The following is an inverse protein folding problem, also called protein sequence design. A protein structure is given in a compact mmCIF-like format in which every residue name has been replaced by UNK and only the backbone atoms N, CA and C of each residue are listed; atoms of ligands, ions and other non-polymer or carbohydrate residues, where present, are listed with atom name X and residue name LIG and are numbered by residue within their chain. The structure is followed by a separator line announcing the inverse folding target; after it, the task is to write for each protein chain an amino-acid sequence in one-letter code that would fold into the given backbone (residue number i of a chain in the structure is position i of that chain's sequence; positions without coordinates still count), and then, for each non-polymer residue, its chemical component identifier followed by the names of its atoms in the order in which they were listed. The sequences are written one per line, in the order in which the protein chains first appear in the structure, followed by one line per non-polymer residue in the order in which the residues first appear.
data_IF_879563609230
#
_entry.id   IF_879563609230
#
_cell.length_a   1.000
_cell.length_b   1.000
_cell.length_c   1.000
_cell.angle_alpha   90.00
_cell.angle_beta   90.00
_cell.angle_gamma   90.00
#
_symmetry.space_group_name_H-M   'P 1'
#
loop_
_entity.id
_entity.type
_entity.pdbx_description
1 polymer ?
#
# COMPACT_ATOMS: atom_id res chain seq x y z
N UNK A 1 5.13 23.68 -61.17
CA UNK A 1 5.68 22.75 -60.16
C UNK A 1 4.42 22.52 -59.55
N UNK A 2 3.39 22.13 -60.34
CA UNK A 2 1.97 21.99 -59.04
C UNK A 2 1.44 20.40 -59.61
N UNK A 3 1.91 20.15 -61.05
CA UNK A 3 1.23 18.81 -61.60
C UNK A 3 2.13 17.32 -60.89
N UNK A 4 3.28 17.82 -60.35
CA UNK A 4 3.96 16.36 -59.56
C UNK A 4 3.64 16.41 -58.44
N UNK A 5 3.10 17.27 -57.45
CA UNK A 5 2.09 16.94 -56.23
C UNK A 5 1.21 16.23 -56.83
N UNK A 6 -0.29 16.19 -57.31
CA UNK A 6 -0.94 15.59 -57.35
C UNK A 6 -1.18 14.00 -58.07
N UNK A 7 0.23 13.84 -58.05
CA UNK A 7 0.56 12.64 -59.12
C UNK A 7 0.68 11.39 -57.65
N UNK A 8 2.00 12.03 -56.76
CA UNK A 8 2.32 11.73 -55.83
C UNK A 8 1.11 11.21 -54.65
N UNK A 9 0.23 12.31 -54.45
CA UNK A 9 -0.80 11.92 -53.68
C UNK A 9 -1.56 11.24 -54.02
N UNK A 10 -2.28 10.83 -55.19
CA UNK A 10 -2.70 9.65 -55.81
C UNK A 10 -2.15 8.44 -55.50
N UNK A 11 -1.08 8.46 -55.79
CA UNK A 11 0.30 7.40 -55.51
C UNK A 11 0.24 6.61 -53.94
N UNK A 12 -0.12 7.98 -53.24
CA UNK A 12 0.20 7.77 -51.65
C UNK A 12 -1.43 6.81 -51.28
N UNK A 13 -2.36 7.33 -51.70
CA UNK A 13 -3.56 6.93 -51.24
C UNK A 13 -3.96 5.64 -52.16
N UNK A 14 -3.30 5.35 -53.39
CA UNK A 14 -3.60 3.49 -53.95
C UNK A 14 -2.99 2.74 -52.43
N UNK A 15 -1.79 2.93 -52.39
CA UNK A 15 -1.04 2.17 -51.78
C UNK A 15 -0.99 2.03 -50.25
N UNK A 16 -2.15 3.29 -49.38
CA UNK A 16 -2.98 3.30 -48.04
C UNK A 16 -4.08 2.33 -48.59
N UNK A 17 -4.89 2.20 -49.49
CA UNK A 17 -5.88 0.94 -50.10
C UNK A 17 -5.57 -0.19 -49.69
N UNK A 18 -4.63 0.03 -50.69
CA UNK A 18 -4.26 -1.72 -50.92
C UNK A 18 -3.51 -2.54 -49.71
N UNK A 19 -2.99 -1.53 -48.55
CA UNK A 19 -2.39 -1.74 -47.12
C UNK A 19 -3.46 -2.25 -46.45
N UNK A 20 -5.05 -1.93 -45.95
CA UNK A 20 -5.72 -2.21 -45.77
C UNK A 20 -6.38 -3.68 -45.99
N UNK A 21 -6.68 -3.90 -47.33
CA UNK A 21 -7.29 -4.89 -47.55
C UNK A 21 -6.17 -6.29 -47.76
N UNK A 22 -5.16 -5.98 -47.39
CA UNK A 22 -4.23 -7.63 -47.37
C UNK A 22 -3.92 -8.00 -45.64
N UNK A 23 -4.10 -7.14 -44.53
CA UNK A 23 -4.60 -7.25 -43.43
C UNK A 23 -5.02 -8.09 -42.80
N UNK A 24 -6.60 -8.80 -43.38
CA UNK A 24 -7.29 -8.75 -42.64
C UNK A 24 -7.40 -10.71 -43.14
N UNK A 25 -6.47 -11.41 -43.34
CA UNK A 25 -6.61 -12.86 -43.74
C UNK A 25 -4.81 -13.03 -43.24
N UNK A 26 -5.01 -13.88 -41.82
CA UNK A 26 -3.93 -14.74 -41.75
C UNK A 26 -3.86 -14.60 -39.74
N UNK A 27 -4.49 -15.43 -39.26
CA UNK A 27 -4.04 -16.00 -38.14
C UNK A 27 -3.60 -17.41 -38.35
N UNK A 28 -2.21 -17.71 -37.97
CA UNK A 28 -1.72 -19.63 -37.31
C UNK A 28 -0.76 -19.81 -37.76
N UNK A 29 0.07 -19.81 -36.32
CA UNK A 29 1.20 -21.49 -35.77
C UNK A 29 2.88 -20.77 -36.00
N UNK A 30 3.35 -20.78 -35.10
CA UNK A 30 4.61 -21.61 -34.03
C UNK A 30 5.66 -22.02 -35.39
N UNK A 31 7.01 -21.05 -34.25
CA UNK A 31 8.05 -21.85 -33.28
C UNK A 31 8.95 -21.04 -32.91
N UNK A 32 9.44 -21.32 -32.02
CA UNK A 32 10.41 -20.33 -31.21
C UNK A 32 12.18 -20.79 -31.44
N UNK A 33 13.17 -20.30 -30.60
CA UNK A 33 13.27 -19.34 -29.41
C UNK A 33 14.48 -18.66 -29.81
N UNK A 34 14.94 -17.44 -28.94
CA UNK A 34 15.71 -16.82 -28.36
C UNK A 34 16.46 -15.80 -28.86
N UNK A 35 17.25 -14.68 -28.37
CA UNK A 35 17.17 -13.51 -27.85
C UNK A 35 17.46 -12.12 -27.36
N UNK A 36 17.16 -11.38 -26.55
CA UNK A 36 17.62 -9.76 -26.13
C UNK A 36 17.43 -9.31 -27.55
N UNK A 37 17.34 -7.36 -27.63
CA UNK A 37 17.20 -6.48 -26.31
C UNK A 37 16.51 -5.34 -27.03
N UNK A 38 16.48 -4.54 -25.52
CA UNK A 38 15.90 -3.09 -25.51
C UNK A 38 14.31 -2.50 -25.55
N UNK A 39 13.72 -2.02 -25.04
CA UNK A 39 12.99 -0.05 -24.89
C UNK A 39 11.73 -0.22 -25.70
N UNK A 40 10.88 0.42 -25.69
CA UNK A 40 10.52 1.36 -24.14
C UNK A 40 9.33 1.38 -23.88
N UNK A 41 9.52 1.79 -22.58
CA UNK A 41 8.26 2.52 -21.72
C UNK A 41 7.53 3.35 -22.35
N UNK A 42 6.33 2.44 -21.90
CA UNK A 42 5.03 3.03 -21.80
C UNK A 42 5.05 3.94 -20.31
N UNK A 43 4.94 4.79 -20.25
CA UNK A 43 5.27 5.78 -19.28
C UNK A 43 4.18 5.60 -17.76
N UNK A 44 3.80 4.22 -17.03
CA UNK A 44 3.22 4.49 -16.09
C UNK A 44 3.63 5.94 -15.18
N UNK A 45 2.52 6.75 -15.05
CA UNK A 45 2.57 7.91 -14.89
C UNK A 45 3.08 7.70 -13.41
N UNK A 46 4.32 7.94 -13.28
CA UNK A 46 4.88 8.12 -11.60
C UNK A 46 4.34 9.15 -11.25
N UNK A 47 3.12 9.49 -10.79
CA UNK A 47 2.38 9.66 -9.93
C UNK A 47 3.25 9.00 -8.85
N UNK A 48 4.49 9.77 -8.29
CA UNK A 48 4.68 9.91 -6.79
C UNK A 48 3.08 10.03 -6.12
N UNK A 49 2.87 9.06 -5.09
CA UNK A 49 1.59 9.46 -4.42
C UNK A 49 2.04 10.75 -3.35
N UNK A 50 1.76 11.97 -3.09
CA UNK A 50 1.88 12.70 -1.93
C UNK A 50 2.70 11.84 -0.65
N UNK A 51 3.87 11.96 -0.75
CA UNK A 51 4.49 11.58 1.02
C UNK A 51 3.94 11.44 1.73
N UNK A 52 2.81 10.27 2.42
CA UNK A 52 2.34 10.69 3.58
C UNK A 52 3.38 10.99 4.42
N UNK A 53 3.15 12.30 4.95
CA UNK A 53 3.75 13.17 6.23
C UNK A 53 2.57 12.99 7.28
N UNK A 54 2.96 12.97 8.47
CA UNK A 54 2.73 12.75 10.25
C UNK A 54 3.15 13.84 10.67
N UNK A 55 1.95 14.83 11.01
CA UNK A 55 2.76 15.54 11.88
C UNK A 55 2.09 15.22 13.44
N UNK A 56 3.14 14.74 14.56
CA UNK A 56 3.33 13.94 15.44
C UNK A 56 2.61 14.88 16.07
N UNK A 57 3.27 16.02 15.86
CA UNK A 57 2.53 17.01 17.17
C UNK A 57 0.90 17.35 17.27
N UNK A 58 0.15 17.40 16.24
CA UNK A 58 -1.15 17.05 16.46
C UNK A 58 -1.66 15.78 17.45
N UNK A 59 -1.33 14.75 16.53
CA UNK A 59 -1.54 13.60 18.03
C UNK A 59 -0.56 13.66 19.13
N UNK A 60 0.42 14.31 19.16
CA UNK A 60 0.91 14.22 20.76
C UNK A 60 -0.31 15.45 21.63
N UNK A 61 -0.36 16.66 20.84
CA UNK A 61 -1.55 17.48 21.92
C UNK A 61 -3.30 16.86 22.07
N UNK A 62 -3.55 16.33 20.45
CA UNK A 62 -4.85 15.36 20.77
C UNK A 62 -4.71 14.41 22.23
N UNK A 63 -3.52 13.71 22.44
CA UNK A 63 -3.74 13.05 23.37
C UNK A 63 -2.77 13.07 24.35
N UNK A 64 -2.61 14.14 24.80
CA UNK A 64 -1.33 14.75 25.91
C UNK A 64 -2.26 14.49 27.47
N UNK A 65 -3.64 14.46 27.96
CA UNK A 65 -3.98 14.46 28.81
C UNK A 65 -4.71 12.77 28.83
N UNK A 66 -4.80 11.78 28.24
CA UNK A 66 -5.23 10.94 27.55
C UNK A 66 -4.97 9.78 28.13
N UNK A 67 -5.09 8.84 29.54
CA UNK A 67 -5.23 7.35 29.53
C UNK A 67 -5.86 6.91 28.51
N UNK A 68 -4.58 5.65 27.39
CA UNK A 68 -5.26 5.34 26.95
C UNK A 68 -5.92 4.03 27.70
N UNK A 69 -7.24 3.36 27.00
CA UNK A 69 -8.12 2.48 27.36
C UNK A 69 -8.13 0.90 26.67
N UNK A 70 -7.73 -0.15 27.10
CA UNK A 70 -7.79 -1.73 26.52
C UNK A 70 -8.89 -1.66 25.83
N UNK A 71 -8.67 -1.45 24.60
CA UNK A 71 -10.37 -1.76 23.77
C UNK A 71 -10.54 -2.95 23.73
N UNK A 72 -11.97 -3.88 24.35
CA UNK A 72 -11.92 -4.84 24.57
C UNK A 72 -12.29 -5.24 23.35
N UNK A 73 -11.65 -6.11 22.70
CA UNK A 73 -11.93 -6.66 21.19
C UNK A 73 -12.67 -8.23 21.81
N UNK A 74 -13.91 -8.11 21.43
CA UNK A 74 -14.52 -9.40 21.32
C UNK A 74 -14.40 -9.86 19.80
N UNK A 75 -14.35 -11.47 19.98
CA UNK A 75 -13.54 -12.40 18.64
C UNK A 75 -11.97 -12.42 18.23
N UNK A 76 -12.16 -12.94 16.95
CA UNK A 76 -10.91 -13.33 16.61
C UNK A 76 -10.66 -11.84 15.93
N UNK A 77 -8.64 -11.80 15.89
CA UNK A 77 -8.11 -11.13 15.57
C UNK A 77 -8.85 -10.84 13.75
N UNK A 78 -8.82 -9.75 13.72
CA UNK A 78 -9.54 -8.91 12.62
C UNK A 78 -10.71 -8.23 12.65
N UNK A 79 -11.58 -8.74 13.39
CA UNK A 79 -13.15 -8.23 13.84
C UNK A 79 -13.14 -6.40 14.27
N UNK A 80 -13.81 -5.47 13.70
CA UNK A 80 -13.76 -4.21 14.08
C UNK A 80 -14.51 -4.32 15.24
N UNK A 81 -14.37 -3.16 16.11
CA UNK A 81 -15.37 -3.10 16.91
C UNK A 81 -16.44 -2.27 16.90
N UNK A 82 -17.60 -2.30 17.79
CA UNK A 82 -18.53 -1.18 17.56
C UNK A 82 -18.53 0.41 18.03
N UNK A 83 -18.07 0.77 17.30
CA UNK A 83 -17.54 2.39 17.60
C UNK A 83 -18.59 2.96 18.21
N UNK A 84 -20.09 2.96 17.57
CA UNK A 84 -21.28 3.57 18.05
C UNK A 84 -21.87 3.24 19.41
N UNK A 85 -21.57 2.65 20.14
CA UNK A 85 -21.71 2.43 21.33
C UNK A 85 -20.55 2.88 22.50
N UNK A 86 -19.79 3.24 21.83
CA UNK A 86 -18.99 3.76 22.68
C UNK A 86 -19.53 5.59 23.38
N UNK A 87 -19.24 5.38 24.72
CA UNK A 87 -19.63 6.92 25.18
C UNK A 87 -19.13 8.07 24.62
N UNK A 88 -18.95 9.41 24.10
CA UNK A 88 -18.26 10.09 23.54
C UNK A 88 -17.15 10.29 24.52
N UNK A 89 -17.47 10.63 25.72
CA UNK A 89 -16.40 11.06 26.71
C UNK A 89 -15.47 10.09 26.60
N UNK A 90 -15.79 8.87 26.36
CA UNK A 90 -14.58 8.02 26.22
C UNK A 90 -14.15 7.63 24.90
N UNK A 91 -14.66 8.40 23.88
CA UNK A 91 -13.65 8.31 22.51
C UNK A 91 -12.12 8.23 22.53
N UNK A 92 -11.53 9.80 22.67
CA UNK A 92 -10.37 9.60 23.19
C UNK A 92 -9.27 8.70 23.62
N UNK A 93 -9.57 8.19 24.50
CA UNK A 93 -9.60 7.36 25.47
C UNK A 93 -9.54 5.45 24.53
N UNK A 94 -10.45 5.48 24.51
CA UNK A 94 -10.61 4.22 23.19
C UNK A 94 -9.91 4.39 22.27
N UNK A 95 -9.68 5.18 21.37
CA UNK A 95 -9.07 5.73 20.34
C UNK A 95 -7.49 5.65 20.34
N UNK A 96 -6.84 6.50 21.86
CA UNK A 96 -6.47 6.18 22.51
C UNK A 96 -5.33 4.41 22.76
N UNK A 97 -6.31 3.71 23.18
CA UNK A 97 -6.23 2.56 23.06
C UNK A 97 -5.94 1.57 21.85
N UNK A 98 -7.15 1.87 20.87
CA UNK A 98 -6.88 1.05 19.40
C UNK A 98 -5.34 1.34 18.57
N UNK A 99 -5.02 2.81 19.00
CA UNK A 99 -3.54 3.38 18.12
C UNK A 99 -2.54 2.64 19.34
N UNK A 100 -2.42 2.47 20.59
CA UNK A 100 -1.43 1.67 21.10
C UNK A 100 -1.93 0.32 20.53
N UNK A 101 -2.94 -0.77 20.44
CA UNK A 101 -2.75 -1.77 20.27
C UNK A 101 -2.32 -2.20 18.93
N UNK A 102 -2.79 -0.97 17.71
CA UNK A 102 -1.79 -0.84 16.21
C UNK A 102 -0.82 -1.08 16.42
N UNK A 103 -0.06 -0.16 17.13
CA UNK A 103 1.47 -0.44 18.25
C UNK A 103 1.47 -1.27 18.23
N UNK A 104 1.11 -2.24 19.25
CA UNK A 104 1.59 -3.73 20.26
C UNK A 104 1.64 -4.66 18.49
N UNK A 105 0.90 -4.90 17.09
CA UNK A 105 1.99 -5.72 16.18
C UNK A 105 2.59 -4.85 15.45
N UNK A 106 3.46 -3.84 16.03
CA UNK A 106 4.61 -3.86 15.72
C UNK A 106 5.59 -3.58 16.99
N UNK A 107 6.35 -4.45 16.89
CA UNK A 107 7.63 -4.42 17.76
C UNK A 107 7.95 -2.27 18.49
N UNK A 108 9.19 -2.53 19.06
CA UNK A 108 9.79 -1.92 19.99
C UNK A 108 10.19 -1.18 18.55
N UNK A 109 10.81 -1.36 17.68
CA UNK A 109 11.32 -1.03 16.17
C UNK A 109 10.69 -0.56 15.18
N UNK A 110 9.17 -0.76 14.87
CA UNK A 110 8.63 -1.21 13.75
C UNK A 110 8.00 -2.47 12.97
N UNK A 111 8.62 -3.79 13.80
CA UNK A 111 8.58 -5.31 13.10
C UNK A 111 7.47 -5.90 13.77
N UNK A 112 7.19 -7.01 12.73
CA UNK A 112 6.43 -8.16 12.85
C UNK A 112 6.84 -8.82 14.12
N UNK A 113 6.84 -9.73 14.75
CA UNK A 113 6.84 -10.88 15.83
C UNK A 113 7.85 -11.79 15.53
N UNK A 114 8.72 -11.85 15.21
CA UNK A 114 9.96 -12.83 14.96
C UNK A 114 9.74 -14.17 15.00
N UNK A 115 9.93 -14.83 13.87
CA UNK A 115 10.45 -15.87 14.00
C UNK A 115 12.29 -16.03 14.53
N UNK A 116 12.76 -16.94 15.20
CA UNK A 116 13.70 -16.86 16.40
C UNK A 116 15.32 -16.67 15.84
N UNK A 117 15.91 -15.17 15.81
CA UNK A 117 17.38 -15.73 15.27
C UNK A 117 18.09 -14.05 15.40
N UNK A 118 17.67 -12.90 14.52
CA UNK A 118 18.41 -12.22 13.89
C UNK A 118 17.89 -10.54 14.69
N UNK A 119 19.03 -9.66 14.81
CA UNK A 119 18.93 -8.54 15.16
C UNK A 119 17.95 -7.45 14.19
N UNK A 120 17.56 -6.15 14.73
CA UNK A 120 17.03 -5.19 14.04
C UNK A 120 17.41 -4.84 12.39
N UNK A 121 15.93 -5.19 11.90
CA UNK A 121 16.17 -4.86 10.01
C UNK A 121 16.81 -3.23 9.79
N UNK A 122 17.59 -3.01 9.25
CA UNK A 122 17.88 -1.88 8.59
C UNK A 122 16.78 -1.57 8.11
N UNK A 123 16.55 0.09 8.23
CA UNK A 123 15.49 0.80 7.52
C UNK A 123 16.16 0.86 5.78
N UNK A 124 16.71 0.34 5.23
CA UNK A 124 17.25 0.44 4.06
C UNK A 124 16.39 -1.08 3.02
N UNK A 125 16.61 -0.73 1.68
CA UNK A 125 15.74 -1.51 1.18
C UNK A 125 15.99 -3.00 1.40
N UNK A 126 15.07 -4.46 1.75
CA UNK A 126 14.93 -5.57 1.93
C UNK A 126 16.06 -6.26 1.29
N UNK A 127 16.68 -6.91 1.56
CA UNK A 127 17.21 -7.88 1.01
C UNK A 127 16.72 -9.12 -0.27
N UNK A 128 17.36 -9.55 -1.30
CA UNK A 128 16.55 -10.53 -1.86
C UNK A 128 16.24 -11.61 -1.52
N UNK A 129 16.79 -11.92 -0.23
CA UNK A 129 17.15 -13.16 0.51
C UNK A 129 15.38 -13.15 2.16
N UNK A 130 15.71 -11.72 2.48
CA UNK A 130 14.55 -11.37 2.97
C UNK A 130 13.45 -11.53 2.07
N UNK A 131 12.81 -10.68 0.97
CA UNK A 131 11.56 -10.86 0.29
C UNK A 131 11.55 -12.12 0.30
N UNK A 132 12.23 -13.19 -0.06
CA UNK A 132 11.76 -14.47 -0.49
C UNK A 132 11.10 -14.76 0.57
N UNK A 133 11.68 -15.17 1.80
CA UNK A 133 11.44 -15.18 3.14
C UNK A 133 9.89 -15.17 3.08
N UNK A 134 9.69 -13.61 2.88
CA UNK A 134 8.68 -12.71 3.74
C UNK A 134 7.50 -13.40 1.86
N UNK A 135 7.75 -13.87 0.79
CA UNK A 135 7.03 -14.25 0.07
C UNK A 135 6.72 -15.63 0.00
N UNK A 136 7.49 -16.45 0.91
CA UNK A 136 6.56 -17.64 1.81
C UNK A 136 5.66 -17.19 2.73
N UNK A 137 5.78 -16.59 3.59
CA UNK A 137 4.88 -16.19 4.65
C UNK A 137 3.53 -15.28 4.06
N UNK A 138 3.61 -15.21 2.67
CA UNK A 138 2.42 -13.74 2.17
C UNK A 138 0.95 -14.64 2.23
N UNK A 139 0.64 -15.42 2.41
CA UNK A 139 -0.55 -15.84 2.11
C UNK A 139 -1.34 -16.27 2.96
N UNK A 140 -0.45 -15.88 4.59
CA UNK A 140 -1.94 -15.75 6.04
C UNK A 140 -1.27 -15.12 6.80
N UNK A 141 0.32 -15.04 7.24
CA UNK A 141 0.89 -14.37 8.32
C UNK A 141 0.48 -12.72 8.39
N UNK A 142 1.50 -12.57 6.98
CA UNK A 142 1.04 -11.04 6.23
C UNK A 142 -0.06 -10.53 6.18
N UNK A 143 -0.99 -10.94 5.51
CA UNK A 143 -2.24 -10.51 5.23
C UNK A 143 -2.83 -9.88 6.80
N UNK A 144 -3.29 -11.12 7.77
CA UNK A 144 -3.59 -10.95 8.98
C UNK A 144 -3.18 -9.99 9.64
N UNK A 145 -1.93 -9.91 9.73
CA UNK A 145 -1.23 -8.48 10.30
C UNK A 145 -1.69 -6.99 10.03
N UNK A 146 -1.64 -7.19 8.08
CA UNK A 146 -2.50 -6.01 7.45
C UNK A 146 -3.68 -5.33 8.07
N UNK A 147 -4.50 -6.73 8.12
CA UNK A 147 -6.05 -6.48 8.19
C UNK A 147 -6.12 -5.88 9.73
N UNK A 148 -5.40 -6.14 10.51
CA UNK A 148 -6.01 -6.30 11.95
C UNK A 148 -5.04 -4.44 12.17
N UNK A 149 -4.19 -4.11 11.55
CA UNK A 149 -3.40 -2.80 11.59
C UNK A 149 -4.50 -2.06 10.82
N UNK A 150 -5.13 -2.27 9.73
CA UNK A 150 -6.11 -1.17 9.14
C UNK A 150 -7.60 -0.69 9.77
N UNK A 151 -8.38 -2.81 10.46
CA UNK A 151 -9.44 -2.60 11.35
C UNK A 151 -8.89 -1.68 12.56
N UNK A 152 -8.07 -1.71 13.06
CA UNK A 152 -7.81 -0.45 14.49
C UNK A 152 -7.35 0.88 13.95
N UNK A 153 -7.39 1.08 13.17
CA UNK A 153 -6.94 2.52 12.52
C UNK A 153 -7.84 3.05 12.58
N UNK A 154 -8.93 2.16 11.36
CA UNK A 154 -10.50 2.79 11.56
C UNK A 154 -11.26 2.92 12.42
N UNK A 155 -11.34 2.00 12.96
CA UNK A 155 -11.88 1.85 14.42
C UNK A 155 -11.48 3.02 15.55
N UNK A 156 -10.13 3.50 15.24
CA UNK A 156 -9.88 5.26 16.08
C UNK A 156 -10.11 6.08 15.13
N UNK A 157 -10.35 6.08 13.89
CA UNK A 157 -10.64 6.63 13.01
C UNK A 157 -12.06 7.39 13.32
N UNK A 158 -12.97 6.74 13.25
CA UNK A 158 -14.25 6.95 13.54
C UNK A 158 -14.40 7.12 15.25
N UNK A 159 -13.95 6.86 16.24
CA UNK A 159 -13.67 8.15 17.27
C UNK A 159 -13.06 9.11 17.43
N UNK A 160 -12.16 9.86 16.60
CA UNK A 160 -11.83 10.82 16.68
C UNK A 160 -12.51 12.14 15.98
N UNK A 161 -12.55 13.09 16.72
CA UNK A 161 -13.36 14.40 16.11
C UNK A 161 -12.78 15.42 15.48
N UNK A 162 -11.05 15.71 15.73
CA UNK A 162 -10.08 15.94 15.03
C UNK A 162 -10.08 15.52 13.76
N UNK A 163 -10.34 16.59 12.56
CA UNK A 163 -10.54 16.00 10.64
C UNK A 163 -9.28 15.40 10.87
N UNK A 164 -8.08 16.46 10.77
CA UNK A 164 -6.63 16.20 10.53
C UNK A 164 -6.39 15.14 10.92
N UNK A 165 -6.50 14.69 12.17
CA UNK A 165 -5.81 13.17 12.93
C UNK A 165 -6.32 12.19 11.96
N UNK A 166 -8.42 12.49 11.87
CA UNK A 166 -9.29 11.44 11.27
C UNK A 166 -8.44 11.30 10.24
N UNK A 167 -8.25 12.01 9.44
CA UNK A 167 -7.71 11.89 8.04
C UNK A 167 -6.53 11.08 7.71
N UNK A 168 -5.17 11.49 8.67
CA UNK A 168 -4.30 10.82 8.80
C UNK A 168 -4.31 9.26 8.73
N UNK A 169 -5.02 8.68 9.74
CA UNK A 169 -5.44 7.83 9.96
C UNK A 169 -6.11 7.14 9.03
N UNK A 170 -7.20 7.49 8.52
CA UNK A 170 -7.85 6.93 7.07
C UNK A 170 -6.78 6.41 5.93
N UNK A 171 -5.25 7.54 5.73
CA UNK A 171 -5.17 7.37 4.64
C UNK A 171 -3.92 6.42 4.91
N UNK A 172 -3.44 6.05 5.84
CA UNK A 172 -2.60 5.28 6.37
C UNK A 172 -3.47 3.68 6.08
N UNK A 173 -4.88 3.72 6.95
CA UNK A 173 -5.44 2.34 7.02
C UNK A 173 -5.53 1.99 5.37
N UNK A 174 -6.40 3.28 4.26
CA UNK A 174 -6.63 2.67 2.81
C UNK A 174 -5.48 2.31 2.32
N UNK A 175 -4.17 2.59 2.50
CA UNK A 175 -3.16 2.08 2.21
C UNK A 175 -2.37 0.57 2.41
N UNK A 176 -2.85 0.34 3.27
CA UNK A 176 -2.46 -0.94 4.22
C UNK A 176 -3.57 -1.56 3.45
N UNK A 177 -5.19 -1.94 3.42
CA UNK A 177 -6.06 -2.40 2.96
C UNK A 177 -5.36 -2.21 1.20
N UNK A 178 -4.82 -1.32 -0.09
CA UNK A 178 -4.14 -1.44 -1.04
C UNK A 178 -3.14 -2.49 -1.06
N UNK A 179 -2.15 -2.09 -0.35
CA UNK A 179 -1.07 -3.17 -0.01
C UNK A 179 -1.20 -4.85 0.22
N UNK A 180 -2.09 -5.25 0.78
CA UNK A 180 -2.86 -6.60 1.03
C UNK A 180 -3.61 -6.80 -0.13
N UNK A 181 -4.73 -5.94 -0.93
CA UNK A 181 -5.51 -6.57 -1.88
C UNK A 181 -4.90 -6.83 -3.09
N UNK A 182 -3.88 -6.28 -3.20
CA UNK A 182 -2.46 -5.97 -4.64
C UNK A 182 -1.82 -7.56 -4.73
N UNK A 183 -2.37 -8.27 -5.95
CA UNK A 183 -1.99 -9.64 -6.00
C UNK A 183 -0.35 -9.43 -6.55
N UNK A 184 0.56 -9.55 -5.51
CA UNK A 184 1.92 -9.54 -5.98
C UNK A 184 2.30 -11.01 -6.73
N UNK A 185 2.77 -11.01 -7.47
CA UNK A 185 2.85 -12.41 -8.90
C UNK A 185 4.32 -12.24 -9.46
N UNK A 186 5.14 -11.04 -8.86
CA UNK A 186 6.48 -11.04 -8.87
C UNK A 186 7.20 -10.42 -7.43
N UNK A 187 8.59 -10.97 -7.70
CA UNK A 187 9.85 -9.90 -6.41
C UNK A 187 9.56 -9.12 -6.62
N UNK A 188 9.61 -8.20 -7.64
CA UNK A 188 9.54 -6.76 -7.79
C UNK A 188 8.39 -5.99 -6.94
N UNK A 189 7.01 -6.42 -7.73
CA UNK A 189 6.02 -6.61 -7.28
C UNK A 189 5.69 -6.37 -5.91
N UNK A 190 6.21 -7.60 -4.88
CA UNK A 190 6.54 -7.73 -3.50
C UNK A 190 7.62 -6.65 -3.11
N UNK A 191 8.57 -6.17 -3.68
CA UNK A 191 9.29 -5.42 -2.98
C UNK A 191 8.88 -3.90 -2.80
N UNK A 192 8.18 -3.57 -3.80
CA UNK A 192 7.48 -2.48 -3.45
C UNK A 192 6.39 -2.25 -2.81
N UNK A 193 5.86 -3.26 -2.64
CA UNK A 193 4.60 -3.33 -1.37
C UNK A 193 4.95 -3.20 0.10
N UNK A 194 6.27 -4.08 -0.19
CA UNK A 194 6.81 -3.95 1.27
C UNK A 194 7.57 -3.08 1.63
N UNK A 195 7.69 -2.27 0.55
CA UNK A 195 8.44 -0.97 1.18
C UNK A 195 7.20 0.27 1.69
N UNK A 196 6.39 0.12 0.78
CA UNK A 196 5.44 0.75 1.16
C UNK A 196 4.56 0.39 2.71
N UNK A 197 4.04 -1.30 3.21
CA UNK A 197 3.85 -1.83 4.22
C UNK A 197 4.95 -0.95 5.49
N UNK A 198 6.28 -1.15 5.15
CA UNK A 198 7.40 -0.01 5.98
C UNK A 198 7.16 1.04 6.46
N UNK A 199 6.52 1.89 5.30
CA UNK A 199 6.47 3.31 5.22
C UNK A 199 4.95 3.46 6.52
N UNK A 200 4.11 2.82 6.07
CA UNK A 200 3.08 3.07 6.51
C UNK A 200 3.50 2.42 8.68
N UNK A 201 3.89 1.34 8.99
CA UNK A 201 4.05 0.88 9.87
C UNK A 201 5.49 2.35 10.67
N UNK A 202 6.16 2.94 9.88
CA UNK A 202 7.00 4.09 10.52
C UNK A 202 6.11 5.15 11.08
N UNK A 203 4.96 5.71 10.19
CA UNK A 203 3.83 6.51 10.47
C UNK A 203 2.79 6.29 11.69
N UNK A 204 2.52 4.77 11.79
CA UNK A 204 1.66 4.36 13.34
C UNK A 204 2.74 4.73 14.22
N UNK A 205 4.13 4.06 14.20
CA UNK A 205 5.24 4.59 14.97
C UNK A 205 4.76 6.44 15.37
N UNK A 206 5.38 6.96 14.50
CA UNK A 206 5.10 8.68 14.73
C UNK A 206 3.78 8.83 15.29
N UNK A 207 2.87 8.28 15.07
CA UNK A 207 1.15 9.18 15.62
C UNK A 207 1.16 8.21 17.30
N UNK A 208 1.88 7.36 17.25
CA UNK A 208 1.45 6.54 18.77
C UNK A 208 3.00 6.85 19.73
N UNK A 209 3.74 7.83 19.16
CA UNK A 209 5.40 7.98 20.10
C UNK A 209 4.70 8.74 21.27
N UNK A 210 4.03 9.40 21.69
CA UNK A 210 3.78 10.25 22.99
C UNK A 210 2.67 9.81 23.58
N UNK A 211 1.86 8.84 23.53
CA UNK A 211 0.82 7.94 24.00
C UNK A 211 1.14 7.33 24.89
N UNK A 212 0.34 6.92 26.24
CA UNK A 212 0.40 6.46 27.33
C UNK A 212 -0.87 5.20 27.75
#
# INVERSE_FOLDING_TARGET
MHKVYLSIIALMLVAFFMMFSFTEEKNQEQKLPKEVEQESSETASNKNPDKLVIDASVFKEYFSDVKAEDPNLEGSESVSIKTDEIPEDRHRQVAAGLLIKAKKYIDANGEWVRTPGNKEPDLNSPTNAQLKELMQLKDTELATSIIQKSVLLNDAEDLIEDEEISKQLKDVSEKLIEIEIYEKETFYDFSLAYKEYQECVKLILEMTADIE
#
